data_IF_346152040895
#
_entry.id   IF_346152040895
#
_cell.length_a   1.000
_cell.length_b   1.000
_cell.length_c   1.000
_cell.angle_alpha   90.00
_cell.angle_beta   90.00
_cell.angle_gamma   90.00
#
_symmetry.space_group_name_H-M   'P 1'
#
loop_
_entity.id
_entity.type
_entity.pdbx_description
1 polymer ?
#
# COMPACT_ATOMS: atom_id res chain seq x y z
N UNK A 1 7.53 91.18 33.20
CA UNK A 1 8.50 91.33 33.06
C UNK A 1 8.63 90.08 31.56
N UNK A 2 8.58 90.32 29.86
CA UNK A 2 8.65 91.41 29.10
C UNK A 2 7.37 91.50 28.05
N UNK A 3 6.27 91.96 27.33
CA UNK A 3 6.16 92.56 26.27
C UNK A 3 6.06 92.26 25.17
N UNK A 4 5.12 91.97 23.85
CA UNK A 4 5.08 93.12 23.41
C UNK A 4 3.43 92.44 22.36
N UNK A 5 2.65 92.79 22.00
CA UNK A 5 2.18 93.44 21.66
C UNK A 5 2.37 93.28 19.60
N UNK A 6 1.26 92.95 19.07
CA UNK A 6 0.75 93.13 17.71
C UNK A 6 1.27 94.02 16.49
N UNK A 7 1.48 93.56 15.44
CA UNK A 7 1.28 94.93 14.49
C UNK A 7 1.49 93.69 13.18
N UNK A 8 0.61 93.29 12.13
CA UNK A 8 -0.03 93.91 10.91
C UNK A 8 0.65 94.55 9.67
N UNK A 9 0.78 93.82 8.61
CA UNK A 9 0.40 94.28 7.47
C UNK A 9 1.52 94.52 6.22
N UNK A 10 1.32 94.14 4.48
CA UNK A 10 1.56 94.17 3.22
C UNK A 10 1.70 92.78 2.48
N UNK A 11 1.50 92.30 1.20
CA UNK A 11 0.96 93.53 0.29
C UNK A 11 0.42 92.83 -0.81
N UNK A 12 -0.46 92.39 -1.20
CA UNK A 12 -1.02 93.11 -2.53
C UNK A 12 -0.31 92.40 -3.75
N UNK A 13 -1.63 92.20 -4.91
CA UNK A 13 -1.87 91.87 -6.17
C UNK A 13 -2.32 90.10 -6.73
N UNK A 14 -3.45 89.67 -7.37
CA UNK A 14 -4.38 90.27 -8.07
C UNK A 14 -4.16 89.77 -9.55
N UNK A 15 -5.11 88.40 -10.64
CA UNK A 15 -4.98 88.64 -11.66
C UNK A 15 -5.47 87.57 -11.67
N UNK A 16 -6.87 86.93 -11.56
CA UNK A 16 -8.14 87.32 -13.26
C UNK A 16 -7.89 86.14 -13.98
N UNK A 17 -9.07 85.42 -14.58
CA UNK A 17 -9.02 84.87 -15.01
C UNK A 17 -10.14 83.18 -14.83
N UNK A 18 -11.59 83.51 -14.93
CA UNK A 18 -12.61 83.34 -15.66
C UNK A 18 -13.31 81.79 -15.97
N UNK A 19 -14.72 82.07 -15.06
CA UNK A 19 -15.98 81.10 -15.85
C UNK A 19 -16.27 79.81 -15.78
N UNK A 20 -16.91 79.82 -14.48
CA UNK A 20 -18.42 78.70 -14.35
C UNK A 20 -18.04 77.04 -14.94
N UNK A 21 -18.84 76.64 -13.32
CA UNK A 21 -20.18 75.56 -14.03
C UNK A 21 -20.08 74.63 -13.12
N UNK A 22 -20.06 74.05 -12.22
CA UNK A 22 -21.80 73.33 -11.77
C UNK A 22 -21.56 72.73 -10.20
N UNK A 23 -22.52 72.50 -9.77
CA UNK A 23 -23.06 71.94 -8.39
C UNK A 23 -22.58 70.59 -8.30
N UNK A 24 -21.44 70.38 -7.43
CA UNK A 24 -20.66 69.06 -7.64
C UNK A 24 -21.77 68.58 -5.82
N UNK A 25 -22.87 67.87 -6.30
CA UNK A 25 -23.66 66.43 -5.41
C UNK A 25 -22.30 65.80 -4.92
N UNK A 26 -21.80 65.68 -4.07
CA UNK A 26 -21.23 64.86 -3.63
C UNK A 26 -21.91 63.51 -3.29
N UNK A 27 -21.89 62.69 -4.71
CA UNK A 27 -22.11 61.15 -4.60
C UNK A 27 -21.14 60.21 -3.85
N UNK A 28 -21.08 60.35 -2.45
CA UNK A 28 -20.52 59.01 -1.73
C UNK A 28 -21.17 57.64 -1.83
N UNK A 29 -21.12 57.25 -2.82
CA UNK A 29 -21.26 56.20 -3.84
C UNK A 29 -20.38 55.00 -3.41
N UNK A 30 -20.04 54.79 -2.05
CA UNK A 30 -19.23 54.05 -1.73
C UNK A 30 -20.21 52.54 -1.79
N UNK A 31 -19.51 52.26 -3.71
CA UNK A 31 -20.93 50.97 -4.27
C UNK A 31 -19.46 49.76 -2.64
N UNK A 32 -20.70 49.25 -2.47
CA UNK A 32 -19.67 47.84 -1.70
C UNK A 32 -19.77 47.06 -2.83
N UNK A 33 -18.54 46.53 -2.93
CA UNK A 33 -18.80 45.53 -4.10
C UNK A 33 -18.28 44.60 -3.17
N UNK A 34 -19.52 43.53 -4.22
CA UNK A 34 -19.80 42.55 -3.60
C UNK A 34 -18.30 41.34 -3.77
N UNK A 35 -17.78 40.52 -2.99
CA UNK A 35 -16.45 39.62 -2.97
C UNK A 35 -16.77 38.61 -4.09
N UNK A 36 -15.99 38.60 -4.99
CA UNK A 36 -15.99 38.03 -6.18
C UNK A 36 -16.74 36.34 -6.29
N UNK A 37 -17.64 35.97 -7.05
CA UNK A 37 -17.98 34.66 -6.72
C UNK A 37 -16.93 34.14 -6.81
N UNK A 38 -16.15 32.96 -5.39
CA UNK A 38 -15.98 32.13 -5.91
C UNK A 38 -16.29 30.72 -5.06
N UNK A 39 -16.21 30.12 -5.84
CA UNK A 39 -16.61 28.66 -6.40
C UNK A 39 -15.58 27.52 -6.45
N UNK A 40 -15.82 26.49 -5.90
CA UNK A 40 -15.29 25.19 -5.13
C UNK A 40 -15.56 24.02 -5.22
N UNK A 41 -15.26 23.22 -5.99
CA UNK A 41 -15.89 21.78 -5.25
C UNK A 41 -14.77 21.08 -4.29
N UNK A 42 -15.55 20.51 -3.69
CA UNK A 42 -14.93 19.80 -2.47
C UNK A 42 -15.44 17.96 -2.33
N UNK A 43 -14.00 17.45 -2.27
CA UNK A 43 -14.44 16.34 -1.70
C UNK A 43 -14.54 15.83 -0.52
N UNK A 44 -15.44 15.14 0.00
CA UNK A 44 -15.72 14.96 1.29
C UNK A 44 -14.44 13.96 2.12
N UNK A 45 -14.23 13.20 1.18
CA UNK A 45 -12.64 12.49 1.17
C UNK A 45 -11.28 13.11 1.31
N UNK A 46 -11.51 14.47 0.74
CA UNK A 46 -10.30 15.61 0.36
C UNK A 46 -9.15 14.93 -0.84
N UNK A 47 -9.83 13.96 -1.62
CA UNK A 47 -9.76 13.37 -2.86
C UNK A 47 -10.69 13.28 -4.07
N UNK A 48 -10.20 13.32 -5.47
CA UNK A 48 -10.75 13.29 -6.41
C UNK A 48 -10.55 11.82 -6.91
N UNK A 49 -10.81 11.21 -6.31
CA UNK A 49 -10.44 9.30 -6.83
C UNK A 49 -11.57 8.48 -6.15
N UNK A 50 -12.23 7.74 -6.74
CA UNK A 50 -13.21 6.88 -6.08
C UNK A 50 -13.35 5.57 -7.03
N UNK A 51 -12.85 4.38 -6.16
CA UNK A 51 -13.32 2.81 -6.39
C UNK A 51 -14.69 3.01 -7.72
N UNK A 52 -14.28 2.20 -8.96
CA UNK A 52 -15.58 2.03 -9.85
C UNK A 52 -16.81 1.38 -8.61
N UNK A 53 -18.14 1.81 -8.98
CA UNK A 53 -19.29 1.21 -8.50
C UNK A 53 -19.30 2.07 -6.53
N UNK A 54 -18.22 2.65 -6.31
CA UNK A 54 -18.62 3.57 -5.12
C UNK A 54 -18.68 4.99 -5.17
N UNK A 55 -19.49 5.45 -4.22
CA UNK A 55 -20.05 6.68 -4.28
C UNK A 55 -18.51 7.71 -3.98
N UNK A 56 -18.52 8.84 -4.44
CA UNK A 56 -17.83 10.19 -4.13
C UNK A 56 -18.79 10.93 -4.02
N UNK A 57 -18.60 12.22 -2.37
CA UNK A 57 -19.87 13.10 -2.50
C UNK A 57 -18.79 14.08 -2.45
N UNK A 58 -19.35 14.73 -3.75
CA UNK A 58 -18.64 16.21 -4.21
C UNK A 58 -19.79 17.55 -3.23
N UNK A 59 -19.63 18.55 -3.11
CA UNK A 59 -19.96 19.59 -2.04
C UNK A 59 -19.36 20.91 -3.07
N UNK A 60 -20.32 21.68 -3.76
CA UNK A 60 -20.33 22.98 -4.25
C UNK A 60 -20.13 23.73 -2.70
N UNK A 61 -18.89 24.37 -2.96
CA UNK A 61 -18.39 25.39 -1.85
C UNK A 61 -18.97 26.79 -2.40
N UNK A 62 -19.53 28.11 -1.94
CA UNK A 62 -19.78 29.46 -2.28
C UNK A 62 -19.36 30.13 -1.01
N UNK A 63 -18.80 31.50 -1.38
CA UNK A 63 -18.15 32.24 -0.20
C UNK A 63 -19.20 33.04 0.15
N UNK A 64 -20.04 33.26 -0.71
CA UNK A 64 -21.22 34.33 -0.44
C UNK A 64 -22.84 33.39 -0.82
N UNK A 65 -23.57 32.88 0.71
CA UNK A 65 -24.74 32.30 0.31
C UNK A 65 -25.54 32.81 -0.03
N UNK A 66 -26.19 33.59 -1.13
CA UNK A 66 -27.53 33.74 -1.54
C UNK A 66 -28.51 32.76 -1.83
N UNK A 67 -29.57 33.36 -3.07
CA UNK A 67 -30.05 32.44 -3.28
C UNK A 67 -29.75 31.33 -4.92
N UNK A 68 -28.78 31.03 -4.61
CA UNK A 68 -27.74 30.20 -5.76
C UNK A 68 -28.45 29.03 -6.09
N UNK A 69 -28.47 29.19 -7.69
CA UNK A 69 -29.04 27.55 -8.21
C UNK A 69 -27.64 27.24 -9.08
N UNK A 70 -27.27 25.51 -8.67
CA UNK A 70 -26.32 25.00 -8.88
C UNK A 70 -27.06 24.08 -10.22
N UNK A 71 -25.96 23.42 -10.81
CA UNK A 71 -25.94 22.70 -12.24
C UNK A 71 -24.87 21.99 -11.86
N UNK A 72 -24.79 20.86 -12.24
CA UNK A 72 -23.76 19.70 -12.00
C UNK A 72 -23.66 19.60 -13.59
N UNK A 73 -22.66 18.92 -14.10
CA UNK A 73 -22.79 18.31 -15.28
C UNK A 73 -21.32 16.63 -15.05
N UNK A 74 -21.51 15.93 -15.60
CA UNK A 74 -21.35 15.11 -16.40
C UNK A 74 -20.81 14.69 -16.99
N UNK A 75 -19.42 15.30 -18.06
CA UNK A 75 -19.19 15.02 -19.55
C UNK A 75 -20.30 15.76 -20.43
N UNK A 76 -20.34 17.27 -19.92
CA UNK A 76 -21.55 18.22 -20.53
C UNK A 76 -22.94 17.47 -20.41
N UNK A 77 -23.38 16.59 -19.52
CA UNK A 77 -24.81 15.87 -19.71
C UNK A 77 -24.93 16.52 -17.86
N UNK A 78 -25.67 17.21 -17.68
CA UNK A 78 -27.15 17.82 -16.29
C UNK A 78 -27.00 16.51 -15.25
N UNK A 79 -26.78 16.36 -14.13
CA UNK A 79 -27.02 14.98 -13.51
C UNK A 79 -27.26 15.88 -11.72
N UNK A 80 -27.19 17.01 -11.61
CA UNK A 80 -27.57 17.26 -10.23
C UNK A 80 -27.88 18.49 -10.21
N UNK A 81 -28.94 19.21 -9.57
CA UNK A 81 -28.93 20.95 -8.93
C UNK A 81 -28.67 21.14 -7.92
N UNK A 82 -28.70 20.11 -6.83
CA UNK A 82 -28.17 19.65 -5.66
C UNK A 82 -27.18 20.71 -4.78
N UNK A 83 -26.86 21.37 -4.20
CA UNK A 83 -25.35 21.70 -3.60
C UNK A 83 -24.26 20.99 -3.15
N UNK A 84 -24.40 19.17 -3.24
CA UNK A 84 -24.41 18.02 -2.97
C UNK A 84 -24.18 17.54 -4.15
N UNK A 85 -23.44 16.69 -5.29
CA UNK A 85 -23.62 15.87 -6.13
C UNK A 85 -22.91 14.12 -5.61
N UNK A 86 -23.66 13.43 -5.44
CA UNK A 86 -23.28 11.82 -5.12
C UNK A 86 -22.58 11.21 -6.39
N UNK A 87 -21.41 11.29 -6.97
CA UNK A 87 -20.92 10.53 -7.88
C UNK A 87 -20.66 9.19 -8.06
N UNK A 88 -21.36 8.58 -8.83
CA UNK A 88 -21.02 6.91 -8.94
C UNK A 88 -20.71 6.30 -10.53
N UNK A 89 -19.67 5.89 -10.84
CA UNK A 89 -19.12 5.30 -12.33
C UNK A 89 -19.34 3.71 -12.16
N UNK A 90 -19.75 3.11 -13.21
CA UNK A 90 -19.54 2.02 -13.57
C UNK A 90 -18.47 1.33 -14.36
N UNK A 91 -17.64 2.45 -15.23
CA UNK A 91 -16.45 2.13 -15.86
C UNK A 91 -15.33 2.85 -15.11
N UNK A 92 -14.30 2.29 -15.18
CA UNK A 92 -12.87 3.35 -15.02
C UNK A 92 -12.68 3.98 -16.00
N UNK A 93 -11.98 5.18 -15.50
CA UNK A 93 -11.57 6.03 -16.38
C UNK A 93 -11.63 7.63 -15.46
N UNK A 94 -11.36 8.69 -16.44
CA UNK A 94 -11.33 9.93 -16.16
C UNK A 94 -12.48 10.37 -16.21
N UNK A 95 -13.26 11.35 -15.47
CA UNK A 95 -14.24 11.50 -15.75
C UNK A 95 -14.66 13.05 -15.15
N UNK A 96 -15.05 14.16 -15.90
CA UNK A 96 -14.79 15.31 -15.61
C UNK A 96 -16.38 16.05 -15.35
N UNK A 97 -16.02 16.55 -14.75
CA UNK A 97 -17.47 16.81 -13.73
C UNK A 97 -17.36 18.58 -13.43
N UNK A 98 -18.01 19.07 -14.04
CA UNK A 98 -18.26 20.80 -14.08
C UNK A 98 -19.56 21.37 -13.05
N UNK A 99 -19.50 22.13 -11.90
CA UNK A 99 -20.53 23.00 -11.51
C UNK A 99 -20.60 24.20 -11.34
N UNK A 100 -21.35 24.44 -11.92
CA UNK A 100 -22.39 25.66 -11.98
C UNK A 100 -23.21 26.22 -11.07
N UNK A 101 -22.50 27.47 -10.90
CA UNK A 101 -23.44 28.30 -9.58
C UNK A 101 -23.95 29.36 -10.49
N UNK A 102 -25.29 29.63 -10.77
CA UNK A 102 -26.00 30.77 -11.29
C UNK A 102 -26.71 32.04 -9.30
N UNK A 103 -25.66 33.13 -9.36
CA UNK A 103 -26.27 34.36 -8.54
C UNK A 103 -27.05 35.26 -9.03
N UNK A 104 -28.14 35.65 -8.85
CA UNK A 104 -28.69 37.24 -9.91
C UNK A 104 -28.72 37.39 -11.34
N UNK A 105 -28.12 36.30 -12.10
CA UNK A 105 -27.80 36.24 -13.66
C UNK A 105 -26.68 36.35 -13.60
N UNK A 106 -25.51 36.16 -12.42
CA UNK A 106 -24.00 36.04 -12.63
C UNK A 106 -23.71 34.24 -12.77
N UNK A 107 -22.88 33.66 -13.73
CA UNK A 107 -22.67 32.47 -14.13
C UNK A 107 -21.30 32.38 -13.60
N UNK A 108 -20.71 31.33 -12.81
CA UNK A 108 -19.35 30.73 -12.60
C UNK A 108 -19.32 29.61 -12.77
N UNK A 109 -18.94 28.71 -13.28
CA UNK A 109 -18.10 27.77 -13.44
C UNK A 109 -16.71 26.81 -13.21
N UNK A 110 -17.00 25.92 -12.22
CA UNK A 110 -15.53 24.71 -11.84
C UNK A 110 -15.53 23.52 -11.87
N UNK A 111 -14.20 23.35 -12.78
CA UNK A 111 -14.08 21.86 -13.37
C UNK A 111 -13.23 21.21 -12.43
N UNK A 112 -13.66 19.40 -11.94
CA UNK A 112 -12.62 18.65 -11.61
C UNK A 112 -12.76 17.27 -12.54
N UNK A 113 -11.27 16.70 -12.77
CA UNK A 113 -11.68 15.94 -12.74
C UNK A 113 -11.28 14.24 -12.18
N UNK A 114 -12.14 13.50 -12.22
CA UNK A 114 -12.78 12.32 -11.03
C UNK A 114 -11.70 10.97 -11.73
N UNK A 115 -10.53 10.46 -11.03
CA UNK A 115 -10.10 9.10 -11.73
C UNK A 115 -10.86 8.17 -10.79
N UNK A 116 -11.71 7.26 -11.52
CA UNK A 116 -12.04 5.92 -11.36
C UNK A 116 -11.32 4.82 -11.38
N UNK A 117 -11.23 4.33 -10.22
CA UNK A 117 -9.92 3.06 -10.65
C UNK A 117 -10.76 1.99 -10.58
N UNK A 118 -10.08 0.66 -10.32
CA UNK A 118 -10.52 -0.52 -10.35
C UNK A 118 -10.65 -1.12 -8.86
N UNK A 119 -11.67 -2.08 -8.65
CA UNK A 119 -12.15 -1.94 -6.81
C UNK A 119 -11.03 -2.12 -6.24
N UNK A 120 -9.54 -3.28 -6.68
CA UNK A 120 -8.94 -3.64 -5.49
C UNK A 120 -7.58 -2.68 -6.08
N UNK A 121 -7.30 -1.81 -6.21
CA UNK A 121 -6.17 -0.99 -6.39
C UNK A 121 -5.73 -0.21 -5.46
N UNK A 122 -6.78 -0.29 -4.18
CA UNK A 122 -6.15 0.28 -3.03
C UNK A 122 -6.65 -0.78 -1.64
N UNK A 123 -6.11 -1.08 -1.48
CA UNK A 123 -6.19 -1.84 0.31
C UNK A 123 -5.14 -3.18 0.76
N UNK A 124 -5.87 -4.01 0.82
CA UNK A 124 -4.70 -5.43 1.67
C UNK A 124 -4.99 -6.26 1.33
N UNK A 125 -4.33 -7.77 0.78
CA UNK A 125 -5.15 -8.88 0.42
C UNK A 125 -4.61 -9.72 1.93
N UNK A 126 -5.55 -11.00 2.04
CA UNK A 126 -4.92 -11.91 2.38
C UNK A 126 -5.10 -12.87 1.51
N UNK A 127 -3.73 -13.34 1.83
CA UNK A 127 -3.57 -14.78 0.64
C UNK A 127 -3.72 -16.46 1.56
N UNK A 128 -5.03 -17.47 1.23
CA UNK A 128 -4.53 -18.63 2.53
C UNK A 128 -4.61 -19.49 0.55
N UNK A 129 -3.55 -20.58 1.75
CA UNK A 129 -2.89 -21.83 1.19
C UNK A 129 -4.46 -22.52 0.75
N UNK A 130 -5.19 -22.55 1.93
CA UNK A 130 -6.21 -23.60 1.97
C UNK A 130 -5.82 -25.06 2.35
N UNK A 131 -6.68 -25.91 2.26
CA UNK A 131 -6.03 -27.26 2.16
C UNK A 131 -6.74 -28.05 1.50
N UNK A 132 -5.73 -28.53 0.21
CA UNK A 132 -6.12 -29.33 -1.12
C UNK A 132 -6.48 -30.43 -0.86
N UNK A 133 -5.49 -31.02 0.11
CA UNK A 133 -6.39 -32.61 0.57
C UNK A 133 -7.47 -32.81 0.55
N UNK A 134 -8.70 -32.02 1.26
CA UNK A 134 -9.84 -31.46 1.41
C UNK A 134 -10.66 -30.91 0.98
N UNK A 135 -10.19 -30.69 -0.66
CA UNK A 135 -10.54 -29.98 -1.69
C UNK A 135 -11.10 -28.23 -1.49
N UNK A 136 -9.89 -27.85 -0.37
CA UNK A 136 -10.00 -26.58 -0.55
C UNK A 136 -8.78 -26.05 -1.10
N UNK A 137 -9.26 -25.07 -2.37
CA UNK A 137 -8.45 -24.62 -2.87
C UNK A 137 -7.76 -23.41 -2.42
N UNK A 138 -6.65 -22.44 -2.41
CA UNK A 138 -6.12 -21.10 -2.74
C UNK A 138 -7.74 -19.78 -2.34
N UNK A 139 -7.29 -18.82 -2.00
CA UNK A 139 -8.20 -17.80 -1.86
C UNK A 139 -7.81 -16.55 -1.35
N UNK A 140 -8.23 -15.57 -1.94
CA UNK A 140 -7.61 -13.98 -1.79
C UNK A 140 -8.88 -13.53 -0.93
N UNK A 141 -8.38 -12.78 0.37
CA UNK A 141 -9.36 -11.58 0.62
C UNK A 141 -8.75 -10.60 0.23
N UNK A 142 -9.89 -9.13 0.07
CA UNK A 142 -9.64 -8.21 0.34
C UNK A 142 -10.21 -7.47 1.18
N UNK A 143 -9.13 -6.33 1.67
CA UNK A 143 -9.77 -5.38 3.16
C UNK A 143 -9.65 -4.20 1.86
N UNK A 144 -10.67 -3.39 2.26
CA UNK A 144 -10.64 -1.92 1.52
C UNK A 144 -10.37 -1.27 2.64
N UNK A 145 -10.25 0.06 1.78
CA UNK A 145 -9.11 1.14 2.76
C UNK A 145 -10.37 1.51 3.92
N UNK A 146 -11.58 1.49 3.64
CA UNK A 146 -12.32 1.66 4.90
C UNK A 146 -13.02 0.66 5.70
N UNK A 147 -12.10 -0.39 5.80
CA UNK A 147 -12.02 -1.71 6.51
C UNK A 147 -13.12 -2.43 6.35
N UNK A 148 -13.51 -2.90 4.65
CA UNK A 148 -14.52 -3.55 4.74
C UNK A 148 -13.95 -4.73 3.81
N UNK A 149 -14.06 -5.87 4.66
CA UNK A 149 -13.71 -7.45 4.09
C UNK A 149 -14.42 -7.60 3.10
N UNK A 150 -14.37 -8.54 2.14
CA UNK A 150 -14.72 -9.27 1.34
C UNK A 150 -13.84 -10.61 1.22
N UNK A 151 -14.61 -11.31 1.34
CA UNK A 151 -13.82 -13.13 0.76
C UNK A 151 -13.88 -13.57 -0.60
N UNK A 152 -12.72 -14.42 -0.67
CA UNK A 152 -12.48 -15.20 -1.96
C UNK A 152 -12.86 -14.34 -3.27
N UNK A 153 -12.23 -13.09 -3.63
CA UNK A 153 -12.19 -12.26 -4.55
C UNK A 153 -11.99 -12.73 -5.16
N UNK A 154 -10.99 -13.29 -5.88
CA UNK A 154 -10.55 -14.35 -7.09
C UNK A 154 -11.97 -14.64 -7.52
N UNK A 155 -12.12 -15.60 -6.75
CA UNK A 155 -13.23 -16.60 -7.23
C UNK A 155 -14.62 -15.83 -7.72
N UNK A 156 -14.97 -14.78 -7.00
CA UNK A 156 -15.85 -13.70 -7.24
C UNK A 156 -15.72 -13.00 -8.56
N UNK A 157 -15.02 -13.11 -9.03
CA UNK A 157 -14.31 -12.08 -10.13
C UNK A 157 -14.41 -13.06 -11.67
N UNK A 158 -13.64 -14.21 -11.36
CA UNK A 158 -13.25 -15.41 -12.46
C UNK A 158 -13.89 -16.42 -12.34
N UNK A 159 -15.28 -16.87 -11.30
CA UNK A 159 -16.33 -18.18 -11.23
C UNK A 159 -14.57 -19.44 -10.78
N UNK A 160 -13.52 -19.84 -10.84
CA UNK A 160 -12.93 -20.79 -10.42
C UNK A 160 -11.81 -20.06 -9.49
N UNK A 161 -11.06 -21.15 -8.64
CA UNK A 161 -10.48 -20.69 -7.66
C UNK A 161 -8.94 -21.13 -7.87
N UNK A 162 -7.97 -20.05 -6.65
CA UNK A 162 -6.89 -20.31 -7.24
C UNK A 162 -6.22 -22.07 -7.28
N UNK A 163 -5.22 -22.30 -7.65
CA UNK A 163 -4.26 -23.43 -7.20
C UNK A 163 -4.43 -23.48 -5.86
N UNK A 164 -4.10 -24.81 -5.64
CA UNK A 164 -4.28 -25.59 -3.96
C UNK A 164 -2.53 -25.01 -3.27
N UNK A 165 -2.66 -24.51 -2.41
CA UNK A 165 -1.10 -24.58 -1.41
C UNK A 165 -0.55 -22.59 -2.03
N UNK A 166 -1.19 -22.05 -2.03
CA UNK A 166 -1.04 -20.23 -2.16
C UNK A 166 -0.15 -20.09 -1.43
N UNK A 167 1.11 -19.91 -1.67
CA UNK A 167 1.71 -19.28 -1.12
C UNK A 167 2.58 -17.86 -0.91
N UNK A 168 2.61 -17.29 -1.97
CA UNK A 168 3.17 -16.19 -2.48
C UNK A 168 2.19 -15.07 -3.12
N UNK A 169 2.45 -13.60 -3.39
CA UNK A 169 1.86 -13.14 -4.24
C UNK A 169 2.82 -12.03 -4.32
N UNK A 170 2.85 -11.62 -6.04
CA UNK A 170 3.49 -10.43 -6.27
C UNK A 170 3.04 -9.69 -6.98
N UNK A 171 3.20 -8.11 -6.90
CA UNK A 171 2.20 -7.07 -8.02
C UNK A 171 2.89 -6.64 -8.56
N UNK A 172 2.92 -6.16 -9.99
CA UNK A 172 3.90 -5.24 -10.83
C UNK A 172 3.44 -5.11 -12.23
N UNK A 173 3.76 -4.50 -12.36
CA UNK A 173 2.62 -2.99 -14.04
C UNK A 173 1.28 -3.66 -13.82
N UNK A 174 0.69 -3.18 -13.27
CA UNK A 174 -0.86 -3.48 -12.97
C UNK A 174 -1.26 -5.43 -13.46
N UNK A 175 -0.22 -5.90 -12.85
CA UNK A 175 -0.39 -7.09 -13.26
C UNK A 175 -0.36 -7.88 -11.11
N UNK A 176 -0.86 -8.91 -11.48
CA UNK A 176 -0.72 -9.39 -9.78
C UNK A 176 -0.81 -10.87 -10.16
N UNK A 177 0.46 -11.52 -9.63
CA UNK A 177 0.73 -12.67 -9.61
C UNK A 177 0.59 -13.58 -8.32
N UNK A 178 0.27 -14.79 -8.32
CA UNK A 178 -0.18 -16.22 -7.61
C UNK A 178 1.06 -17.23 -7.81
N UNK A 179 1.30 -17.78 -6.82
CA UNK A 179 1.83 -18.95 -6.87
C UNK A 179 1.84 -20.15 -5.92
N UNK A 180 1.03 -21.36 -6.18
CA UNK A 180 0.73 -21.67 -5.42
C UNK A 180 1.38 -23.53 -6.10
N UNK A 181 1.66 -24.13 -4.69
CA UNK A 181 2.98 -25.64 -4.12
C UNK A 181 1.98 -26.64 -5.10
N UNK A 182 0.63 -26.86 -5.46
CA UNK A 182 0.29 -28.34 -5.97
C UNK A 182 -0.84 -27.92 -6.88
N UNK A 183 -0.32 -26.55 -7.55
CA UNK A 183 -1.30 -26.71 -8.52
C UNK A 183 -3.00 -26.71 -8.57
N UNK A 184 -3.41 -27.05 -9.79
CA UNK A 184 -4.65 -27.26 -10.26
C UNK A 184 -5.70 -26.06 -9.85
N UNK A 185 -6.99 -26.56 -9.82
CA UNK A 185 -7.70 -25.54 -10.10
C UNK A 185 -8.04 -24.57 -11.41
N UNK A 186 -8.57 -23.49 -11.51
CA UNK A 186 -8.66 -22.18 -12.24
C UNK A 186 -7.10 -21.85 -12.46
N UNK A 187 -6.10 -21.53 -11.23
CA UNK A 187 -5.45 -21.34 -11.37
C UNK A 187 -4.18 -21.81 -11.49
N UNK A 188 -4.51 -22.60 -11.52
CA UNK A 188 -2.96 -23.97 -11.93
C UNK A 188 -1.85 -23.23 -10.20
N UNK A 189 -0.56 -24.10 -10.85
CA UNK A 189 0.82 -23.70 -10.27
C UNK A 189 1.20 -21.71 -10.37
N UNK A 190 0.82 -21.36 -11.31
CA UNK A 190 1.29 -19.59 -11.46
C UNK A 190 -0.55 -19.11 -11.93
N UNK A 191 -0.59 -17.85 -11.42
CA UNK A 191 -1.80 -17.86 -11.86
C UNK A 191 -1.47 -15.98 -11.95
N UNK A 192 -1.92 -15.27 -13.07
CA UNK A 192 -1.93 -14.01 -13.38
C UNK A 192 -2.51 -13.52 -13.82
N UNK A 193 -3.10 -12.28 -12.98
CA UNK A 193 -4.58 -11.39 -13.28
C UNK A 193 -4.34 -9.58 -13.15
N UNK A 194 -5.11 -9.03 -13.60
CA UNK A 194 -4.50 -7.90 -13.51
C UNK A 194 -5.14 -7.46 -12.14
N UNK A 195 -4.15 -6.23 -11.32
CA UNK A 195 -4.08 -6.10 -10.05
C UNK A 195 -5.42 -5.58 -9.43
N UNK A 196 -6.07 -4.58 -10.24
CA UNK A 196 -6.86 -3.37 -10.04
C UNK A 196 -8.34 -4.60 -10.08
N UNK A 197 -8.62 -4.93 -10.84
CA UNK A 197 -9.76 -5.65 -11.15
C UNK A 197 -9.97 -7.23 -11.00
N UNK A 198 -8.69 -8.00 -10.60
CA UNK A 198 -8.72 -9.32 -10.33
C UNK A 198 -9.19 -10.23 -11.11
N UNK A 199 -9.22 -9.53 -12.63
CA UNK A 199 -10.05 -10.58 -13.98
C UNK A 199 -8.73 -11.23 -14.19
N UNK A 200 -8.62 -12.23 -14.13
CA UNK A 200 -7.67 -13.78 -14.88
C UNK A 200 -7.21 -13.29 -16.38
N UNK A 201 -5.83 -13.17 -16.81
CA UNK A 201 -5.14 -12.91 -17.81
C UNK A 201 -4.58 -14.14 -17.85
N UNK A 202 -3.71 -15.22 -17.34
CA UNK A 202 -3.46 -16.30 -17.71
C UNK A 202 -3.44 -17.22 -16.36
N UNK A 203 -2.95 -18.66 -16.53
CA UNK A 203 -2.77 -19.58 -15.85
C UNK A 203 -1.54 -20.39 -16.38
N UNK A 204 -0.81 -21.08 -15.19
CA UNK A 204 0.12 -22.44 -16.03
C UNK A 204 0.26 -23.28 -15.07
N UNK A 205 -0.37 -24.64 -15.43
CA UNK A 205 -0.06 -25.78 -15.01
C UNK A 205 0.45 -26.69 -15.56
N UNK A 206 0.45 -27.18 -16.57
CA UNK A 206 1.63 -27.78 -17.33
C UNK A 206 2.84 -27.53 -17.85
N UNK A 207 3.44 -26.30 -18.22
CA UNK A 207 4.10 -25.88 -18.33
C UNK A 207 4.98 -25.95 -17.15
N UNK A 208 4.74 -25.88 -15.82
CA UNK A 208 5.53 -25.86 -14.60
C UNK A 208 5.28 -26.96 -13.72
N UNK A 209 3.98 -27.82 -13.67
CA UNK A 209 3.96 -29.03 -12.52
C UNK A 209 4.94 -30.44 -12.98
N UNK A 210 5.21 -30.38 -14.20
CA UNK A 210 6.05 -31.36 -14.18
C UNK A 210 7.79 -31.25 -13.83
N UNK A 211 7.86 -30.18 -13.12
CA UNK A 211 9.36 -29.69 -13.17
C UNK A 211 9.35 -28.89 -11.82
N UNK A 212 8.48 -28.13 -11.31
CA UNK A 212 9.16 -27.31 -10.25
C UNK A 212 8.17 -28.15 -8.94
N UNK A 213 8.83 -28.13 -8.04
CA UNK A 213 8.73 -28.86 -6.63
C UNK A 213 8.48 -28.00 -5.47
N UNK A 214 6.82 -28.17 -5.19
CA UNK A 214 6.43 -27.30 -3.94
C UNK A 214 6.67 -25.72 -4.45
N UNK A 215 6.45 -25.11 -5.33
CA UNK A 215 7.09 -23.30 -5.60
C UNK A 215 6.20 -22.33 -4.52
N UNK A 216 7.03 -22.05 -4.08
CA UNK A 216 6.87 -20.94 -2.54
C UNK A 216 6.81 -19.53 -2.80
N UNK A 217 8.15 -18.93 -3.17
CA UNK A 217 7.82 -18.07 -3.86
C UNK A 217 7.88 -17.16 -5.59
N UNK A 218 7.66 -15.98 -5.52
CA UNK A 218 7.75 -15.38 -6.81
C UNK A 218 8.31 -13.94 -6.95
N UNK A 219 8.97 -13.48 -7.85
CA UNK A 219 9.43 -12.06 -7.70
C UNK A 219 9.10 -11.91 -9.69
N UNK A 220 9.14 -10.77 -9.96
CA UNK A 220 8.68 -10.68 -11.06
C UNK A 220 9.61 -9.19 -11.74
N UNK A 221 10.92 -9.08 -12.74
CA UNK A 221 11.58 -7.95 -13.60
C UNK A 221 10.91 -7.56 -14.78
N UNK A 222 10.04 -8.18 -14.81
CA UNK A 222 9.01 -7.51 -16.16
C UNK A 222 7.78 -9.11 -16.55
N UNK A 223 6.97 -8.53 -17.44
CA UNK A 223 6.17 -9.32 -17.81
C UNK A 223 6.54 -11.45 -18.28
N UNK A 224 7.47 -10.97 -18.92
CA UNK A 224 8.38 -12.38 -19.91
C UNK A 224 9.60 -12.61 -18.63
N UNK A 225 9.73 -12.06 -17.66
CA UNK A 225 10.89 -12.27 -16.36
C UNK A 225 10.35 -12.97 -15.33
N UNK A 226 9.45 -14.19 -15.24
CA UNK A 226 9.50 -14.18 -13.32
C UNK A 226 10.25 -15.22 -13.28
N UNK A 227 10.13 -15.26 -11.53
CA UNK A 227 10.99 -15.77 -10.88
C UNK A 227 10.35 -16.91 -10.14
N UNK A 228 10.41 -17.88 -9.72
CA UNK A 228 9.80 -18.94 -9.21
C UNK A 228 11.00 -19.30 -7.75
N UNK A 229 10.46 -19.68 -6.47
CA UNK A 229 11.62 -19.83 -5.87
C UNK A 229 10.74 -21.32 -5.37
N UNK A 230 11.27 -22.45 -5.09
CA UNK A 230 10.65 -24.02 -5.24
C UNK A 230 11.89 -24.48 -4.01
N UNK A 231 11.99 -25.98 -3.60
CA UNK A 231 12.28 -26.86 -3.11
C UNK A 231 13.42 -27.02 -3.67
N UNK A 232 14.07 -26.96 -4.79
CA UNK A 232 15.43 -26.88 -5.86
C UNK A 232 16.07 -25.83 -5.66
N UNK A 233 15.30 -24.41 -6.18
CA UNK A 233 16.09 -23.26 -6.02
C UNK A 233 15.20 -22.16 -6.79
N UNK A 234 15.69 -21.26 -7.07
CA UNK A 234 15.07 -20.74 -8.18
C UNK A 234 15.46 -20.58 -9.94
N UNK A 235 13.50 -20.82 -10.57
CA UNK A 235 13.16 -21.19 -11.43
C UNK A 235 13.17 -19.36 -12.36
N UNK A 236 13.52 -19.30 -13.70
CA UNK A 236 13.20 -18.29 -13.94
C UNK A 236 12.18 -19.03 -15.56
N UNK A 237 10.81 -18.47 -15.72
CA UNK A 237 9.86 -18.64 -16.43
C UNK A 237 9.57 -17.34 -17.14
N UNK A 238 9.42 -17.70 -18.67
CA UNK A 238 8.99 -16.65 -19.65
C UNK A 238 7.10 -17.60 -20.02
N UNK A 239 6.23 -16.22 -19.62
CA UNK A 239 5.13 -16.34 -20.44
C UNK A 239 5.02 -16.80 -21.49
N UNK A 240 5.58 -16.17 -22.68
CA UNK A 240 5.38 -15.99 -23.62
C UNK A 240 5.81 -17.06 -24.28
N UNK A 241 7.14 -17.41 -24.23
CA UNK A 241 7.33 -18.81 -24.72
C UNK A 241 7.25 -19.93 -23.94
N UNK A 242 6.66 -20.03 -23.02
CA UNK A 242 6.58 -20.80 -22.22
C UNK A 242 7.72 -22.08 -21.49
N UNK A 243 9.01 -21.33 -21.71
CA UNK A 243 10.10 -21.97 -21.31
C UNK A 243 10.12 -21.70 -19.66
N UNK A 244 10.86 -22.29 -18.92
CA UNK A 244 11.06 -23.15 -17.38
C UNK A 244 12.39 -22.96 -17.45
N UNK A 245 13.32 -22.36 -17.09
CA UNK A 245 14.97 -22.71 -17.27
C UNK A 245 15.04 -22.30 -15.20
N UNK A 246 16.24 -23.60 -14.77
CA UNK A 246 16.32 -23.01 -13.28
C UNK A 246 17.87 -22.00 -13.52
N UNK A 247 17.99 -21.36 -12.30
CA UNK A 247 18.82 -20.65 -12.38
C UNK A 247 20.38 -21.31 -11.74
N UNK A 248 20.82 -21.45 -12.40
CA UNK A 248 22.20 -22.21 -11.82
C UNK A 248 22.77 -21.09 -11.00
N UNK A 249 23.46 -21.86 -9.96
CA UNK A 249 23.52 -21.25 -8.30
C UNK A 249 22.84 -21.33 -7.41
N UNK A 250 21.60 -21.54 -7.95
CA UNK A 250 20.38 -21.17 -6.84
C UNK A 250 20.05 -22.10 -5.94
N UNK A 251 20.63 -23.25 -6.41
CA UNK A 251 20.47 -24.46 -5.30
C UNK A 251 20.39 -24.06 -3.70
N UNK A 252 19.42 -24.28 -2.88
CA UNK A 252 18.80 -24.24 -1.52
C UNK A 252 18.61 -23.01 -1.31
N UNK A 253 18.22 -22.05 -2.12
CA UNK A 253 17.48 -20.61 -1.78
C UNK A 253 17.01 -20.82 -0.57
N UNK A 254 16.73 -20.24 0.16
CA UNK A 254 15.68 -20.15 1.48
C UNK A 254 14.19 -20.16 1.06
N UNK A 255 13.51 -20.73 1.63
CA UNK A 255 11.68 -20.64 1.27
C UNK A 255 11.89 -19.26 2.42
N UNK A 256 11.76 -17.85 1.83
CA UNK A 256 12.07 -16.45 1.85
C UNK A 256 11.48 -16.05 1.19
N UNK A 257 10.65 -14.74 1.00
CA UNK A 257 10.73 -13.30 -0.06
C UNK A 257 11.55 -13.32 -0.66
N UNK A 258 11.89 -13.30 -2.13
CA UNK A 258 13.18 -13.01 -3.07
C UNK A 258 12.86 -11.44 -2.89
N UNK A 259 13.34 -10.84 -2.71
CA UNK A 259 13.35 -8.62 -2.75
C UNK A 259 13.72 -8.21 -4.14
N UNK A 260 13.05 -7.25 -5.00
CA UNK A 260 13.62 -7.09 -5.96
C UNK A 260 13.71 -5.17 -5.44
N UNK A 261 14.85 -5.05 -5.92
CA UNK A 261 15.53 -3.60 -5.67
C UNK A 261 16.47 -3.63 -7.38
N UNK A 262 16.87 -1.96 -7.69
CA UNK A 262 17.48 -1.60 -8.73
C UNK A 262 17.41 -2.53 -9.95
N UNK A 263 16.38 -3.11 -10.62
CA UNK A 263 16.24 -4.13 -11.60
C UNK A 263 17.49 -5.75 -11.50
N UNK A 264 17.03 -5.93 -9.94
CA UNK A 264 17.39 -7.07 -9.69
C UNK A 264 16.56 -8.32 -8.76
N UNK A 265 17.12 -9.27 -8.27
CA UNK A 265 16.46 -10.40 -7.38
C UNK A 265 17.49 -10.33 -6.33
N UNK A 266 17.30 -10.57 -5.22
CA UNK A 266 17.85 -10.94 -4.16
C UNK A 266 17.42 -11.97 -2.92
N UNK A 267 17.99 -13.43 -3.57
CA UNK A 267 17.62 -14.21 -2.62
C UNK A 267 18.65 -14.66 -1.32
N UNK A 268 18.00 -15.25 -0.37
CA UNK A 268 18.79 -15.75 0.45
C UNK A 268 18.99 -17.35 0.24
N UNK A 269 20.21 -17.49 0.63
CA UNK A 269 20.98 -18.29 0.27
C UNK A 269 22.01 -19.11 1.64
N UNK A 270 21.57 -19.95 3.04
CA UNK A 270 22.24 -19.65 4.22
C UNK A 270 22.63 -18.30 4.17
N UNK A 271 23.94 -18.40 4.72
CA UNK A 271 24.94 -17.21 5.52
C UNK A 271 25.05 -16.13 3.88
N UNK A 272 24.36 -16.37 2.21
CA UNK A 272 24.48 -15.06 1.84
C UNK A 272 23.37 -15.08 0.96
N UNK A 273 23.06 -13.82 0.41
CA UNK A 273 22.53 -13.25 -0.97
C UNK A 273 23.18 -13.57 -2.00
N UNK A 274 22.58 -14.42 -3.27
CA UNK A 274 22.31 -14.68 -4.30
C UNK A 274 21.69 -13.41 -4.89
N UNK A 275 22.24 -12.63 -6.56
CA UNK A 275 21.91 -11.67 -6.95
C UNK A 275 21.74 -12.81 -8.41
N UNK A 276 20.51 -12.11 -9.09
CA UNK A 276 19.65 -12.77 -10.40
C UNK A 276 19.94 -11.65 -11.00
N UNK A 277 20.09 -11.43 -12.30
CA UNK A 277 19.64 -9.48 -12.80
C UNK A 277 18.55 -10.90 -14.51
N UNK A 278 17.88 -10.08 -14.73
CA UNK A 278 16.91 -9.73 -16.02
C UNK A 278 17.73 -10.76 -16.71
N UNK A 279 17.04 -11.59 -17.60
CA UNK A 279 17.17 -12.68 -18.93
C UNK A 279 18.34 -13.22 -18.53
N UNK A 280 19.12 -13.90 -17.22
CA UNK A 280 19.86 -14.52 -17.33
C UNK A 280 19.55 -16.37 -16.79
N UNK A 281 20.27 -17.21 -17.05
CA UNK A 281 20.31 -18.83 -16.72
C UNK A 281 21.05 -18.79 -15.59
N UNK A 282 21.67 -17.68 -14.92
CA UNK A 282 22.69 -17.97 -14.03
C UNK A 282 22.98 -17.08 -12.63
N UNK A 283 23.29 -16.94 -11.51
CA UNK A 283 23.31 -15.94 -10.57
C UNK A 283 24.11 -14.85 -11.07
N UNK A 284 24.14 -13.98 -10.93
CA UNK A 284 25.14 -12.54 -11.31
C UNK A 284 26.51 -12.42 -9.89
N UNK A 285 25.48 -12.53 -9.10
CA UNK A 285 26.64 -12.20 -7.66
C UNK A 285 26.30 -13.04 -6.91
N UNK A 286 27.01 -13.51 -5.73
CA UNK A 286 26.73 -14.04 -4.22
C UNK A 286 27.65 -12.85 -3.46
N UNK A 287 27.09 -12.35 -2.50
CA UNK A 287 27.04 -11.24 -1.47
C UNK A 287 27.04 -12.15 0.19
N UNK A 288 28.44 -12.55 0.59
CA UNK A 288 28.14 -13.07 2.19
C UNK A 288 27.61 -11.76 2.81
N UNK A 289 27.07 -12.64 3.89
CA UNK A 289 26.40 -11.97 5.49
C UNK A 289 26.60 -12.53 6.35
N UNK A 290 26.92 -11.73 7.17
CA UNK A 290 27.48 -12.44 8.55
C UNK A 290 26.49 -12.70 9.33
N UNK A 291 26.03 -14.06 9.24
CA UNK A 291 24.69 -14.97 9.95
C UNK A 291 23.92 -15.67 9.09
N UNK A 292 23.11 -16.61 9.36
CA UNK A 292 22.17 -17.23 7.95
C UNK A 292 20.98 -16.29 8.17
N UNK A 293 20.61 -16.13 7.00
CA UNK A 293 19.44 -14.86 6.53
C UNK A 293 18.48 -15.31 6.95
N UNK A 294 17.08 -15.25 7.62
CA UNK A 294 16.19 -15.52 8.12
C UNK A 294 14.66 -14.46 7.45
N UNK A 295 15.70 -13.47 6.79
CA UNK A 295 14.27 -12.47 5.96
C UNK A 295 14.95 -12.13 4.88
N UNK A 296 13.86 -10.99 4.02
CA UNK A 296 15.02 -10.71 3.05
C UNK A 296 13.43 -9.45 2.32
N UNK A 297 13.63 -8.56 2.70
CA UNK A 297 12.81 -7.09 2.01
C UNK A 297 12.66 -6.05 1.11
N UNK A 298 12.36 -5.74 0.33
CA UNK A 298 12.93 -4.28 -0.71
C UNK A 298 12.33 -3.91 0.91
N UNK A 299 13.32 -2.69 0.78
CA UNK A 299 13.25 -1.14 1.59
C UNK A 299 12.43 -0.06 0.93
N UNK A 300 12.01 1.00 1.34
CA UNK A 300 11.46 2.39 0.47
C UNK A 300 12.40 2.88 -0.48
N UNK A 301 13.45 2.61 0.29
CA UNK A 301 14.43 3.91 -0.53
C UNK A 301 15.17 2.74 -1.00
N UNK A 302 14.78 1.93 -2.45
CA UNK A 302 15.36 1.04 -3.20
C UNK A 302 16.67 0.01 -2.65
N UNK A 303 16.50 -0.33 -1.39
CA UNK A 303 18.08 -1.18 -0.65
C UNK A 303 17.22 -2.18 -0.41
N UNK A 304 17.77 -3.00 0.22
CA UNK A 304 17.57 -4.19 0.73
C UNK A 304 17.51 -4.29 2.20
N UNK A 305 16.78 -4.38 3.15
CA UNK A 305 16.83 -5.43 4.48
C UNK A 305 17.12 -6.62 4.83
N UNK A 306 17.93 -6.99 5.78
CA UNK A 306 17.87 -8.77 6.22
C UNK A 306 17.52 -8.72 7.33
N UNK A 307 16.80 -9.78 7.96
CA UNK A 307 17.39 -10.54 9.10
C UNK A 307 18.21 -11.54 9.42
N UNK A 308 18.96 -11.48 9.92
CA UNK A 308 19.78 -12.49 10.17
C UNK A 308 19.94 -12.98 11.78
N UNK A 309 19.90 -14.61 11.77
CA UNK A 309 19.98 -15.26 13.11
C UNK A 309 20.86 -14.93 14.10
N UNK A 310 21.06 -15.33 14.80
CA UNK A 310 22.07 -15.14 15.71
C UNK A 310 22.70 -16.71 15.59
N UNK A 311 23.81 -16.87 15.49
CA UNK A 311 24.99 -17.77 15.29
C UNK A 311 26.11 -17.72 16.21
N UNK A 312 26.34 -18.84 17.42
CA UNK A 312 27.18 -18.93 18.28
C UNK A 312 26.84 -18.23 19.07
N UNK A 313 28.61 -16.76 19.40
CA UNK A 313 28.39 -15.72 20.57
C UNK A 313 28.03 -14.52 19.15
N UNK A 314 27.66 -14.68 17.88
CA UNK A 314 27.11 -13.47 17.49
C UNK A 314 25.62 -13.47 17.41
N UNK A 315 25.42 -11.83 17.90
CA UNK A 315 23.70 -11.81 18.03
C UNK A 315 22.73 -11.82 16.56
N UNK A 316 21.62 -12.26 16.78
CA UNK A 316 20.91 -11.28 15.78
C UNK A 316 21.24 -10.22 15.33
N UNK A 317 20.95 -9.94 13.92
CA UNK A 317 20.71 -8.88 13.37
C UNK A 317 20.08 -8.21 12.48
N UNK A 318 20.03 -6.89 12.16
CA UNK A 318 19.27 -6.43 11.09
C UNK A 318 20.21 -5.86 9.95
N UNK A 319 20.25 -5.76 8.75
CA UNK A 319 21.76 -5.33 7.98
C UNK A 319 20.70 -4.71 6.95
N UNK A 320 20.62 -3.57 6.17
CA UNK A 320 20.69 -2.35 5.47
C UNK A 320 21.94 -2.70 4.33
N UNK A 321 21.57 -3.52 3.09
CA UNK A 321 22.53 -3.17 1.93
C UNK A 321 22.18 -2.81 1.28
N UNK A 322 22.32 -1.78 0.60
CA UNK A 322 22.76 -1.15 -0.60
C UNK A 322 23.00 -1.50 -2.19
N UNK A 323 21.45 -1.58 -2.74
CA UNK A 323 21.79 -2.57 -3.98
C UNK A 323 21.96 -2.09 -5.45
N UNK A 324 23.02 -1.12 -5.05
CA UNK A 324 23.99 -1.17 -6.38
C UNK A 324 25.32 -1.46 -6.33
N UNK A 325 25.84 -0.84 -5.23
CA UNK A 325 27.62 -0.63 -4.52
C UNK A 325 27.39 -2.17 -3.62
N UNK A 326 26.06 -2.45 -2.80
CA UNK A 326 26.23 -3.97 -2.03
C UNK A 326 27.36 -3.34 -0.87
N UNK A 327 27.28 -2.20 -0.53
CA UNK A 327 27.73 -2.03 0.67
C UNK A 327 26.88 -2.58 1.96
N UNK A 328 26.89 -2.53 3.65
CA UNK A 328 25.92 -2.72 4.45
C UNK A 328 26.35 -2.18 5.51
N UNK A 329 25.22 -1.93 6.02
CA UNK A 329 25.49 -1.32 7.50
C UNK A 329 24.64 -2.82 8.52
N UNK A 330 24.78 -2.78 9.76
CA UNK A 330 24.72 -3.68 10.46
C UNK A 330 24.33 -3.07 12.01
N UNK A 331 22.58 -3.35 12.09
CA UNK A 331 22.57 -3.14 13.87
C UNK A 331 22.35 -4.90 14.75
N UNK A 332 22.89 -5.00 15.66
CA UNK A 332 22.99 -6.28 16.56
C UNK A 332 21.37 -5.56 17.30
N UNK A 333 20.59 -6.98 17.37
CA UNK A 333 19.63 -6.99 18.43
C UNK A 333 19.58 -7.56 19.80
N UNK A 334 20.17 -6.45 20.43
CA UNK A 334 20.48 -6.68 21.67
C UNK A 334 19.45 -7.47 22.73
N UNK A 335 18.18 -6.94 22.48
CA UNK A 335 17.17 -7.77 23.47
C UNK A 335 17.14 -9.56 22.76
N UNK A 336 16.93 -9.76 23.74
CA UNK A 336 17.34 -11.58 23.77
C UNK A 336 16.22 -11.99 23.17
N UNK A 337 15.06 -12.13 23.51
CA UNK A 337 13.31 -11.53 23.02
C UNK A 337 12.91 -11.42 21.46
N UNK A 338 13.38 -10.45 21.16
CA UNK A 338 13.76 -9.75 19.76
C UNK A 338 14.56 -10.53 18.83
N UNK A 339 15.70 -10.81 19.62
CA UNK A 339 16.64 -11.44 18.80
C UNK A 339 16.46 -12.82 18.83
N UNK A 340 15.58 -13.80 19.42
CA UNK A 340 15.00 -15.04 19.26
C UNK A 340 14.07 -15.02 17.91
N UNK A 341 12.70 -13.81 18.64
CA UNK A 341 12.44 -13.66 16.93
C UNK A 341 13.01 -14.17 15.39
N UNK A 342 14.26 -13.32 15.47
CA UNK A 342 14.83 -13.27 14.21
C UNK A 342 15.59 -14.39 13.84
N UNK A 343 15.56 -15.40 15.03
CA UNK A 343 15.93 -17.11 14.69
C UNK A 343 15.50 -17.72 13.79
N UNK A 344 14.53 -17.11 13.48
CA UNK A 344 13.38 -17.95 12.77
C UNK A 344 12.67 -19.24 13.16
N UNK A 345 11.77 -20.07 12.38
CA UNK A 345 11.38 -20.80 12.32
C UNK A 345 10.75 -21.77 11.45
N UNK A 346 8.91 -22.44 11.14
CA UNK A 346 8.75 -22.47 10.17
C UNK A 346 7.97 -22.18 8.70
N UNK A 347 8.08 -20.64 9.33
CA UNK A 347 7.24 -19.64 8.32
C UNK A 347 8.16 -19.35 6.93
N UNK A 348 7.07 -19.01 6.08
CA UNK A 348 7.45 -18.70 4.53
C UNK A 348 8.14 -17.13 4.43
N UNK A 349 7.04 -16.64 5.24
CA UNK A 349 7.06 -15.02 5.53
C UNK A 349 8.54 -14.30 5.58
N UNK A 350 9.15 -13.59 5.60
CA UNK A 350 10.28 -12.83 6.34
C UNK A 350 10.29 -12.61 7.72
N UNK A 351 11.08 -12.51 8.71
CA UNK A 351 10.95 -12.28 9.70
C UNK A 351 11.18 -11.32 10.30
N UNK A 352 11.24 -10.06 9.50
CA UNK A 352 10.80 -8.65 9.62
C UNK A 352 9.95 -8.43 8.53
N UNK A 353 9.35 -7.07 8.91
CA UNK A 353 8.60 -5.91 7.61
C UNK A 353 9.15 -4.87 7.95
N UNK A 354 8.97 -3.64 7.14
CA UNK A 354 9.27 -2.18 6.95
C UNK A 354 8.13 -1.37 6.77
N UNK A 355 8.26 -0.42 7.73
CA UNK A 355 7.80 0.82 7.36
C UNK A 355 9.21 2.27 7.05
N UNK A 356 9.66 2.63 6.20
CA UNK A 356 10.89 3.96 5.84
C UNK A 356 11.98 2.86 6.80
N UNK A 357 12.26 3.64 7.45
CA UNK A 357 13.88 3.24 8.52
C UNK A 357 13.44 2.13 9.98
N UNK A 358 12.01 2.16 10.03
CA UNK A 358 11.58 1.24 11.30
C UNK A 358 10.90 -0.02 11.34
N UNK A 359 11.66 -0.77 11.36
CA UNK A 359 11.19 -2.15 11.13
C UNK A 359 10.63 -3.12 12.51
N UNK A 360 9.09 -4.22 12.15
CA UNK A 360 8.83 -4.73 13.26
C UNK A 360 9.19 -6.32 12.89
N UNK A 361 8.89 -7.05 14.50
CA UNK A 361 9.08 -8.16 14.02
C UNK A 361 7.70 -8.76 14.92
N UNK A 362 8.03 -9.87 15.04
CA UNK A 362 6.26 -10.65 16.05
C UNK A 362 6.42 -12.29 16.27
N UNK A 363 6.38 -12.53 17.57
CA UNK A 363 6.56 -14.02 17.58
C UNK A 363 5.44 -14.63 17.09
N UNK A 364 5.63 -16.49 16.81
CA UNK A 364 4.49 -16.83 16.14
C UNK A 364 3.32 -17.30 17.20
N UNK A 365 4.52 -17.86 18.48
CA UNK A 365 4.24 -18.59 19.58
C UNK A 365 3.48 -17.90 20.69
N UNK A 366 2.82 -17.90 21.63
CA UNK A 366 2.20 -17.62 22.90
C UNK A 366 3.78 -17.53 23.41
N UNK A 367 3.89 -16.56 24.45
CA UNK A 367 3.68 -14.67 24.84
C UNK A 367 4.17 -15.00 22.95
N UNK A 368 3.10 -13.56 22.48
CA UNK A 368 2.98 -13.68 20.85
C UNK A 368 3.72 -11.61 21.07
N UNK A 369 5.17 -11.26 21.52
CA UNK A 369 5.35 -10.05 21.47
C UNK A 369 5.34 -9.37 20.12
N UNK A 370 5.65 -8.03 20.21
CA UNK A 370 5.55 -7.22 18.73
C UNK A 370 6.66 -6.16 19.43
N UNK A 371 7.76 -6.33 18.67
CA UNK A 371 9.11 -5.51 18.41
C UNK A 371 9.36 -4.45 17.54
N UNK A 372 9.19 -3.41 17.60
CA UNK A 372 10.38 -2.18 16.60
C UNK A 372 11.49 -2.32 16.95
N UNK A 373 12.33 -2.18 15.84
CA UNK A 373 13.63 -1.35 15.45
C UNK A 373 13.55 -0.07 14.92
N UNK A 374 13.91 0.83 15.37
CA UNK A 374 14.27 2.09 14.54
C UNK A 374 15.57 1.99 14.29
N UNK A 375 16.01 1.70 12.66
CA UNK A 375 17.45 1.21 12.43
C UNK A 375 18.36 2.55 12.70
N UNK A 376 18.36 3.63 12.36
CA UNK A 376 19.18 4.50 12.15
C UNK A 376 18.95 5.59 13.93
N UNK A 377 18.59 4.99 14.62
CA UNK A 377 18.60 4.97 16.29
C UNK A 377 19.46 3.84 16.88
N UNK A 378 19.43 2.68 16.28
CA UNK A 378 20.31 1.48 16.66
C UNK A 378 19.29 1.06 17.95
N UNK A 379 17.67 1.34 17.88
CA UNK A 379 16.80 0.96 19.18
C UNK A 379 16.02 0.22 18.88
N UNK A 380 15.79 -0.90 19.58
CA UNK A 380 15.18 -1.83 19.54
C UNK A 380 13.93 -1.84 20.67
N UNK A 381 12.64 -1.39 20.92
CA UNK A 381 11.43 -1.49 21.44
C UNK A 381 10.59 -2.70 21.86
N UNK A 382 10.08 -2.35 22.70
CA UNK A 382 8.60 -3.77 23.00
C UNK A 382 7.53 -2.83 23.06
N UNK A 383 6.49 -3.34 22.06
CA UNK A 383 5.79 -2.56 21.62
C UNK A 383 4.43 -2.93 22.30
N UNK A 384 4.37 -4.87 22.59
CA UNK A 384 3.57 -5.16 23.56
C UNK A 384 3.10 -6.46 23.34
N UNK A 385 2.31 -7.59 23.59
CA UNK A 385 1.86 -8.77 23.12
C UNK A 385 0.61 -8.84 22.73
N UNK A 386 0.73 -9.59 21.45
CA UNK A 386 -0.62 -9.83 20.74
C UNK A 386 -2.01 -10.55 21.65
N UNK A 387 -1.25 -11.52 22.37
CA UNK A 387 -1.97 -12.36 22.94
C UNK A 387 -2.99 -11.53 23.97
N UNK A 388 -2.33 -10.45 24.70
CA UNK A 388 -3.27 -10.42 25.67
C UNK A 388 -4.58 -9.32 25.45
N UNK A 389 -5.09 -9.22 24.22
CA UNK A 389 -6.34 -8.46 23.52
C UNK A 389 -7.27 -9.62 22.61
N UNK A 390 -6.41 -11.05 22.47
CA UNK A 390 -6.69 -12.13 21.47
C UNK A 390 -7.34 -13.24 22.34
N UNK A 391 -8.34 -13.91 22.36
CA UNK A 391 -9.14 -14.80 22.24
C UNK A 391 -8.87 -16.09 21.29
N UNK A 392 -8.80 -17.29 21.84
CA UNK A 392 -8.99 -18.79 20.92
C UNK A 392 -7.81 -18.29 19.94
N UNK A 393 -6.02 -18.61 20.60
CA UNK A 393 -4.92 -17.98 19.94
C UNK A 393 -4.27 -19.53 20.06
N UNK A 394 -4.03 -20.14 18.79
CA UNK A 394 -3.24 -21.19 18.67
C UNK A 394 -1.78 -20.63 18.31
N UNK A 395 -1.62 -19.90 16.74
CA UNK A 395 -0.62 -19.32 16.85
C UNK A 395 -0.49 -18.28 15.40
N UNK A 396 -0.14 -16.84 15.47
CA UNK A 396 0.34 -16.52 14.29
C UNK A 396 0.82 -17.17 13.40
N UNK A 397 0.19 -17.22 12.07
CA UNK A 397 0.47 -18.03 11.18
C UNK A 397 1.66 -17.22 9.99
N UNK A 398 2.98 -17.94 9.81
CA UNK A 398 3.42 -16.95 9.37
C UNK A 398 4.00 -15.85 9.95
N UNK A 399 4.41 -14.62 9.54
CA UNK A 399 4.89 -13.08 10.64
C UNK A 399 3.97 -11.72 10.25
N UNK A 400 4.06 -11.11 11.33
CA UNK A 400 3.28 -10.15 10.98
C UNK A 400 3.75 -9.11 9.76
N UNK A 401 3.01 -8.65 9.17
CA UNK A 401 3.00 -7.43 8.21
C UNK A 401 2.83 -6.19 8.48
N UNK A 402 3.31 -4.96 8.31
CA UNK A 402 3.55 -3.54 8.49
C UNK A 402 2.34 -2.44 7.47
N UNK A 403 1.52 -2.32 7.10
CA UNK A 403 1.19 -1.50 6.07
C UNK A 403 2.05 -0.29 5.91
N UNK A 404 2.61 -0.19 4.89
CA UNK A 404 3.60 0.87 4.25
C UNK A 404 3.42 2.51 4.56
N UNK A 405 1.50 2.91 4.09
CA UNK A 405 1.29 4.09 4.71
C UNK A 405 1.03 4.69 5.86
N UNK A 406 0.49 3.42 6.46
CA UNK A 406 -0.57 3.75 7.76
C UNK A 406 0.30 3.21 8.87
N UNK A 407 1.42 2.57 9.03
CA UNK A 407 1.94 2.12 10.02
C UNK A 407 1.12 0.91 11.01
N UNK A 408 0.10 0.64 10.69
CA UNK A 408 -0.69 -1.14 11.20
C UNK A 408 -0.29 -1.79 11.17
N UNK A 409 0.00 -3.07 11.84
CA UNK A 409 0.57 -4.28 12.02
C UNK A 409 -1.12 -4.93 11.68
N UNK A 410 -0.38 -5.93 10.59
CA UNK A 410 -1.39 -7.29 9.97
C UNK A 410 -0.95 -8.26 11.22
N UNK A 411 -1.74 -9.05 11.40
CA UNK A 411 -1.67 -10.34 12.07
C UNK A 411 -2.51 -11.30 11.58
N UNK A 412 -2.00 -12.43 10.93
CA UNK A 412 -3.02 -13.40 10.96
C UNK A 412 -2.86 -14.53 12.08
N UNK A 413 -4.23 -14.31 12.83
CA UNK A 413 -3.90 -15.12 14.07
C UNK A 413 -5.09 -16.56 13.70
N UNK A 414 -4.44 -17.76 13.78
CA UNK A 414 -5.46 -19.41 13.56
C UNK A 414 -5.95 -19.40 14.88
N UNK A 415 -6.98 -20.32 14.88
CA UNK A 415 -7.22 -20.88 16.39
C UNK A 415 -7.05 -22.54 16.26
N UNK A 416 -6.99 -22.80 14.69
CA UNK A 416 -6.78 -24.40 14.28
C UNK A 416 -6.19 -24.10 12.93
N UNK A 417 -5.62 -24.95 11.82
CA UNK A 417 -5.26 -25.13 10.86
C UNK A 417 -6.23 -25.23 9.62
N UNK A 418 -7.31 -25.64 10.19
CA UNK A 418 -8.32 -26.05 9.01
C UNK A 418 -8.97 -24.78 8.92
N UNK A 419 -10.32 -24.99 8.19
CA UNK A 419 -11.33 -23.40 8.16
C UNK A 419 -12.37 -23.81 9.49
N UNK A 420 -11.86 -22.54 10.27
CA UNK A 420 -11.95 -22.21 11.29
C UNK A 420 -13.02 -20.55 11.90
N UNK A 421 -14.08 -20.52 12.34
CA UNK A 421 -14.90 -19.19 12.12
C UNK A 421 -13.96 -18.33 13.04
N UNK A 422 -13.27 -19.04 13.85
CA UNK A 422 -12.20 -18.44 15.29
C UNK A 422 -11.10 -17.67 14.34
N UNK A 423 -10.63 -18.74 13.18
CA UNK A 423 -9.86 -17.79 12.83
C UNK A 423 -9.82 -16.45 12.35
N UNK A 424 -8.82 -16.26 12.41
CA UNK A 424 -8.88 -14.16 12.46
C UNK A 424 -7.77 -13.23 11.96
N UNK A 425 -8.30 -12.34 10.87
CA UNK A 425 -6.97 -11.18 10.78
C UNK A 425 -7.53 -10.40 11.79
N UNK A 426 -5.77 -9.79 12.30
CA UNK A 426 -6.13 -8.39 13.33
C UNK A 426 -5.62 -7.43 12.66
N UNK A 427 -5.60 -6.71 13.02
CA UNK A 427 -5.06 -5.11 12.51
C UNK A 427 -4.76 -4.39 13.89
N UNK A 428 -3.47 -3.91 14.22
CA UNK A 428 -3.10 -3.29 15.48
C UNK A 428 -2.62 -1.95 14.90
N UNK A 429 -2.92 -1.04 15.74
CA UNK A 429 -1.83 0.44 15.85
C UNK A 429 -1.13 0.15 17.10
N UNK A 430 -0.49 1.59 16.98
CA UNK A 430 0.73 2.04 17.80
C UNK A 430 0.11 3.79 18.96
N UNK A 431 -0.96 2.96 19.56
CA UNK A 431 -1.50 3.96 20.14
C UNK A 431 -0.39 4.45 21.68
N UNK A 432 0.12 5.99 21.57
CA UNK A 432 0.99 5.96 22.51
C UNK A 432 2.31 5.59 22.75
N UNK A 433 2.75 4.71 21.45
CA UNK A 433 4.12 3.66 21.59
C UNK A 433 3.11 2.42 22.17
N UNK A 434 2.34 1.86 22.59
CA UNK A 434 1.79 0.89 22.62
C UNK A 434 0.50 0.04 21.72
N UNK A 435 0.64 -1.16 21.67
CA UNK A 435 -0.07 -1.73 21.02
C UNK A 435 -1.61 -1.84 21.25
N UNK A 436 -2.60 -1.94 19.94
CA UNK A 436 -3.68 -1.24 20.72
C UNK A 436 -4.57 -2.36 19.44
N UNK A 437 -5.41 -2.93 19.78
CA UNK A 437 -5.64 -4.03 18.95
C UNK A 437 -7.36 -2.89 18.64
N UNK A 438 -7.41 -2.83 16.63
CA UNK A 438 -8.04 -1.51 16.39
C UNK A 438 -9.03 -2.30 15.31
N UNK A 439 -9.01 -3.76 14.85
CA UNK A 439 -9.96 -4.50 13.88
C UNK A 439 -9.69 -5.48 13.91
N UNK A 440 -10.41 -6.70 13.96
CA UNK A 440 -10.48 -7.97 14.33
C UNK A 440 -11.61 -8.64 13.42
N UNK A 441 -11.45 -9.22 12.49
CA UNK A 441 -11.79 -10.21 11.55
C UNK A 441 -12.05 -11.46 11.41
N UNK A 442 -13.40 -11.86 11.86
CA UNK A 442 -13.18 -13.73 12.35
C UNK A 442 -13.81 -14.16 10.99
N UNK A 443 -13.35 -15.30 10.64
CA UNK A 443 -13.74 -16.63 10.03
C UNK A 443 -13.31 -16.10 8.60
N UNK A 444 -12.19 -15.39 8.12
CA UNK A 444 -11.38 -14.87 6.95
C UNK A 444 -10.79 -15.91 6.35
N UNK A 445 -10.36 -16.76 7.42
CA UNK A 445 -8.77 -17.25 7.09
C UNK A 445 -8.58 -18.77 7.20
N UNK A 446 -7.65 -19.46 6.15
CA UNK A 446 -7.04 -20.69 6.02
C UNK A 446 -6.24 -20.71 5.73
N UNK A 447 -5.09 -21.57 6.58
CA UNK A 447 -3.82 -21.60 6.35
C UNK A 447 -3.19 -20.32 5.75
N UNK A 448 -3.16 -19.11 6.14
CA UNK A 448 -2.91 -18.11 5.35
C UNK A 448 -1.71 -17.32 5.65
N UNK A 449 -1.36 -17.65 4.09
CA UNK A 449 -0.19 -18.13 3.11
C UNK A 449 0.88 -16.13 3.50
N UNK A 450 -0.18 -15.28 3.92
CA UNK A 450 0.84 -14.20 4.49
C UNK A 450 -0.22 -12.84 3.87
N UNK A 451 0.42 -10.95 4.05
CA UNK A 451 -0.27 -10.03 3.93
C UNK A 451 0.48 -9.47 3.09
N UNK A 452 -0.73 -8.63 2.35
CA UNK A 452 -0.01 -8.22 0.73
C UNK A 452 -0.57 -6.82 0.47
N UNK A 453 0.37 -5.77 0.83
CA UNK A 453 -0.21 -4.60 0.89
C UNK A 453 -0.29 -3.67 -0.70
N UNK A 454 -1.54 -3.50 -1.24
CA UNK A 454 -1.58 -2.88 -3.28
C UNK A 454 -1.18 -2.20 -2.86
N UNK A 455 -0.64 -0.58 -1.80
CA UNK A 455 0.13 0.33 -2.13
C UNK A 455 2.15 -0.30 -1.67
N UNK A 456 2.32 -1.15 -1.90
CA UNK A 456 3.88 -1.56 -2.76
C UNK A 456 3.78 -1.33 -4.25
N UNK A 457 2.24 -1.24 -4.77
CA UNK A 457 2.71 -1.48 -6.07
C UNK A 457 2.88 0.20 -6.92
N UNK A 458 2.37 1.18 -6.21
CA UNK A 458 2.57 2.55 -6.19
C UNK A 458 3.87 3.13 -6.89
#
# INVERSE_FOLDING_TARGET
>A
MKIKIMKKFYLVLLVLGMFVGFLSSCDDDDKYKPDALELEIVSKSGVFTVAKEDTLFLKAKLNNPQEVKFTWTLDGQEVSTDSVYMFIAANMGNYKIDVKATDGGEETTVSVSIEVYGKYKYGTFILNEGQVWKGHYGTLVFISPKGIVTDSVYFKENGGSLGGGTQDLYIRNNKLYIISQNGGNDGGFLTIANAETLKKESSYEDELGSTLSMPSHIAVLDDNDIYIRDNNGVYRFNPSSKVLTFIEGSAGANKTTMAVANGKIFAAQSNKLIVIESNKSSISKEIPVSGNISGVIPSSDGNIWLACRASGEEPAKIIKLDAQSYSMQENSIEDETAGKILNGGWNATPYITAKGDTLYMGSGSTPMPVYRHVFSQKKTEFMGDMTERLDHVLTLYNCIAVHPITGEVYANIISSYSLDPENKICVFDFNNDKLALKANYKGYTECPAGVFFTYNFE
#
